data_IF_293586626047
#
_entry.id   IF_293586626047
#
_cell.length_a   1.000
_cell.length_b   1.000
_cell.length_c   1.000
_cell.angle_alpha   90.00
_cell.angle_beta   90.00
_cell.angle_gamma   90.00
#
_symmetry.space_group_name_H-M   'P 1'
#
loop_
_entity.id
_entity.type
_entity.pdbx_description
1 polymer ?
#
# COMPACT_ATOMS: atom_id res chain seq x y z
N UNK A 1 13.21 25.50 11.13
CA UNK A 1 11.83 24.83 10.62
C UNK A 1 11.64 23.63 9.92
N UNK A 2 10.90 22.77 10.18
CA UNK A 2 11.25 21.42 9.94
C UNK A 2 9.68 20.41 9.31
N UNK A 3 10.33 19.22 8.35
CA UNK A 3 8.90 19.24 8.40
C UNK A 3 8.32 17.75 9.23
N UNK A 4 7.35 17.49 9.28
CA UNK A 4 6.42 16.28 9.70
C UNK A 4 5.71 15.53 8.91
N UNK A 5 6.63 14.06 9.17
CA UNK A 5 5.48 13.05 7.91
C UNK A 5 5.19 11.79 9.24
N UNK A 6 3.99 12.08 8.85
CA UNK A 6 3.33 10.56 10.24
C UNK A 6 2.98 9.06 8.62
N UNK A 7 3.51 8.03 8.70
CA UNK A 7 3.88 7.15 8.21
C UNK A 7 3.66 5.49 8.76
N UNK A 8 2.28 5.31 8.54
CA UNK A 8 2.12 4.16 8.53
C UNK A 8 1.89 3.15 8.35
N UNK A 9 2.68 2.86 7.41
CA UNK A 9 2.82 1.25 6.24
C UNK A 9 4.01 1.74 5.42
N UNK A 10 4.67 1.07 4.72
CA UNK A 10 5.58 1.23 3.52
C UNK A 10 5.37 1.86 2.93
N UNK A 11 4.05 1.99 2.32
CA UNK A 11 3.99 2.65 1.02
C UNK A 11 4.26 4.36 1.03
N UNK A 12 3.12 4.56 2.14
CA UNK A 12 3.16 6.18 2.71
C UNK A 12 4.75 7.03 3.01
N UNK A 13 5.50 5.96 3.69
CA UNK A 13 7.11 5.63 4.25
C UNK A 13 8.00 5.71 2.79
N UNK A 14 7.76 5.35 1.26
CA UNK A 14 8.36 5.26 0.56
C UNK A 14 8.57 6.76 -0.31
N UNK A 15 6.73 7.09 0.17
CA UNK A 15 6.56 8.47 -0.72
C UNK A 15 7.21 9.60 0.14
N UNK A 16 7.04 9.51 1.29
CA UNK A 16 7.88 10.36 2.58
C UNK A 16 8.86 10.35 1.96
N UNK A 17 9.79 9.33 2.00
CA UNK A 17 11.68 9.52 2.22
C UNK A 17 12.12 9.90 0.41
N UNK A 18 11.36 9.11 -1.07
CA UNK A 18 12.28 9.45 -2.21
C UNK A 18 11.03 10.47 -2.86
N UNK A 19 9.79 10.68 -2.72
CA UNK A 19 8.83 11.98 -2.98
C UNK A 19 9.15 13.30 -2.40
N UNK A 20 9.01 13.42 -1.14
CA UNK A 20 8.61 14.64 -0.41
C UNK A 20 10.70 14.73 -0.10
N UNK A 21 11.24 14.12 0.54
CA UNK A 21 12.25 14.16 0.80
C UNK A 21 13.35 14.50 -0.16
N UNK A 22 13.23 13.72 -1.19
CA UNK A 22 14.71 13.82 -1.91
C UNK A 22 14.76 15.01 -2.38
N UNK A 23 15.90 15.07 -2.31
CA UNK A 23 16.63 16.94 -3.06
C UNK A 23 16.39 17.87 -2.08
N UNK A 24 15.33 17.49 -0.20
CA UNK A 24 15.31 18.82 0.39
C UNK A 24 15.92 18.40 1.46
N UNK A 25 16.92 20.15 1.83
CA UNK A 25 17.29 20.08 2.59
C UNK A 25 17.32 19.89 4.14
N UNK A 26 15.53 20.16 4.26
CA UNK A 26 15.29 20.77 5.63
C UNK A 26 15.01 19.45 6.19
N UNK A 27 15.44 19.56 7.65
CA UNK A 27 15.47 18.73 8.73
C UNK A 27 13.72 18.08 8.41
N UNK A 28 13.72 16.80 8.87
CA UNK A 28 12.54 16.21 8.92
C UNK A 28 12.11 15.44 10.28
N UNK A 29 10.90 14.74 10.70
CA UNK A 29 10.72 14.12 11.69
C UNK A 29 9.56 12.91 11.01
N UNK A 30 9.96 11.81 10.48
CA UNK A 30 9.28 10.73 10.63
C UNK A 30 8.47 9.99 11.52
N UNK A 31 7.45 10.21 11.99
CA UNK A 31 6.41 9.50 12.76
C UNK A 31 6.09 7.93 11.92
N UNK A 32 6.47 6.61 12.40
CA UNK A 32 6.12 5.54 12.25
C UNK A 32 5.99 4.63 12.98
N UNK A 33 5.34 3.38 12.46
CA UNK A 33 4.94 2.10 13.49
C UNK A 33 6.17 1.48 13.04
N UNK A 34 6.85 0.77 13.97
CA UNK A 34 7.90 0.10 13.83
C UNK A 34 7.56 -1.17 13.32
N UNK A 35 6.85 -1.85 13.99
CA UNK A 35 6.77 -3.40 13.69
C UNK A 35 5.76 -3.53 12.05
N UNK A 36 5.48 -2.38 11.40
CA UNK A 36 5.25 -2.69 9.88
C UNK A 36 5.83 -2.37 9.04
N UNK A 37 6.95 -1.90 9.22
CA UNK A 37 7.93 -1.86 7.84
C UNK A 37 9.80 -1.25 8.90
N UNK A 38 10.57 -1.92 8.04
CA UNK A 38 11.99 -0.62 8.61
C UNK A 38 11.97 0.17 8.34
N UNK A 39 13.16 0.81 8.98
CA UNK A 39 13.23 2.40 8.53
C UNK A 39 15.17 2.26 7.71
N UNK A 40 15.01 3.33 7.20
CA UNK A 40 16.59 3.91 6.81
C UNK A 40 17.24 5.22 7.67
N UNK A 41 18.10 4.73 7.73
CA UNK A 41 18.84 6.18 8.12
C UNK A 41 19.22 6.88 7.42
N UNK A 42 18.79 8.29 7.49
CA UNK A 42 18.39 9.45 6.31
C UNK A 42 19.26 10.99 6.95
N UNK A 43 20.08 11.54 5.88
CA UNK A 43 20.62 12.06 6.77
C UNK A 43 19.32 13.48 6.85
N UNK A 44 19.81 14.17 8.25
CA UNK A 44 18.57 15.14 8.98
C UNK A 44 17.21 14.79 8.75
N UNK A 45 16.84 13.13 9.02
CA UNK A 45 15.67 12.74 9.40
C UNK A 45 15.86 11.99 10.40
N UNK A 46 14.66 12.33 11.51
CA UNK A 46 14.87 11.44 12.84
C UNK A 46 13.67 10.73 12.85
N UNK A 47 13.67 9.39 12.44
CA UNK A 47 12.70 8.77 13.01
C UNK A 47 12.61 8.15 14.30
N UNK A 48 10.67 8.29 14.52
CA UNK A 48 10.32 8.33 16.05
C UNK A 48 9.05 7.60 16.04
N UNK A 49 8.77 6.61 16.72
CA UNK A 49 7.88 5.47 16.96
C UNK A 49 6.57 6.10 17.07
N UNK A 50 5.40 6.05 16.57
CA UNK A 50 4.15 6.88 17.34
C UNK A 50 3.60 6.26 18.30
N UNK A 51 3.79 6.73 19.23
CA UNK A 51 3.46 6.55 20.56
C UNK A 51 2.90 7.90 20.94
N UNK A 52 1.89 8.02 22.55
CA UNK A 52 1.49 9.15 23.32
C UNK A 52 2.84 10.17 23.51
N UNK A 53 3.68 9.75 23.21
CA UNK A 53 4.79 11.03 23.76
C UNK A 53 5.27 11.48 22.63
N UNK A 54 5.65 10.93 21.30
CA UNK A 54 5.84 11.74 20.01
C UNK A 54 4.95 12.48 19.45
N UNK A 55 3.45 11.51 19.61
CA UNK A 55 2.19 12.32 19.62
C UNK A 55 2.22 14.09 20.35
N UNK A 56 2.73 14.03 21.83
CA UNK A 56 2.78 15.09 22.49
C UNK A 56 3.84 16.09 21.74
N UNK A 57 4.64 15.46 21.59
CA UNK A 57 6.00 16.38 20.66
C UNK A 57 5.40 17.03 19.59
N UNK A 58 4.59 16.19 18.88
CA UNK A 58 3.92 17.07 17.39
C UNK A 58 3.16 17.98 18.09
N UNK A 59 2.12 18.04 18.99
CA UNK A 59 1.62 18.61 19.15
C UNK A 59 2.19 20.22 19.52
N UNK A 60 3.47 19.94 20.38
CA UNK A 60 3.82 21.23 20.75
C UNK A 60 4.78 21.98 19.60
N UNK A 61 5.96 20.97 18.82
CA UNK A 61 6.17 21.89 17.53
C UNK A 61 5.27 22.25 16.45
N UNK A 62 3.99 21.75 16.28
CA UNK A 62 2.77 22.61 15.71
C UNK A 62 2.89 24.20 16.21
N UNK A 63 2.53 23.78 17.64
CA UNK A 63 1.94 25.09 18.50
C UNK A 63 2.98 25.83 18.65
N UNK A 64 4.15 25.67 18.76
CA UNK A 64 4.86 26.60 17.96
C UNK A 64 5.38 27.14 17.00
N UNK A 65 4.90 26.64 16.09
CA UNK A 65 5.10 26.80 14.65
C UNK A 65 6.70 26.70 13.81
N UNK A 66 7.36 25.46 14.81
CA UNK A 66 8.60 24.83 14.16
C UNK A 66 8.16 24.16 13.25
N UNK A 67 6.95 23.51 13.00
CA UNK A 67 6.39 22.58 11.74
C UNK A 67 6.07 23.42 10.53
N UNK A 68 7.20 22.89 9.33
CA UNK A 68 6.65 24.17 8.04
C UNK A 68 5.56 23.43 7.67
N UNK A 69 5.74 21.88 7.36
CA UNK A 69 4.63 21.24 6.59
C UNK A 69 4.18 20.11 7.54
N UNK A 70 3.02 19.56 7.96
CA UNK A 70 2.86 18.40 8.08
C UNK A 70 2.33 17.49 6.91
N UNK A 71 2.77 16.07 6.94
CA UNK A 71 2.48 15.19 6.04
C UNK A 71 1.47 14.26 6.95
N UNK A 72 0.59 13.68 5.87
CA UNK A 72 -0.52 12.88 6.43
C UNK A 72 -0.57 12.31 5.35
N UNK A 73 -0.96 10.52 5.45
CA UNK A 73 -1.64 9.45 4.83
C UNK A 73 -3.21 9.74 4.57
N UNK A 74 -3.68 10.05 5.22
CA UNK A 74 -5.18 10.38 5.49
C UNK A 74 -5.69 11.12 6.53
N UNK A 75 -7.19 11.58 6.62
CA UNK A 75 -7.73 12.12 7.72
C UNK A 75 -7.93 11.30 8.87
N UNK A 76 -8.28 10.62 8.96
CA UNK A 76 -8.80 9.05 9.89
C UNK A 76 -8.04 9.13 10.85
N UNK A 77 -7.28 9.99 11.55
CA UNK A 77 -6.39 9.50 13.02
C UNK A 77 -7.30 9.94 14.41
N UNK A 78 -6.16 9.13 15.56
CA UNK A 78 -6.47 9.87 16.52
C UNK A 78 -6.83 10.98 16.90
N UNK A 79 -7.36 11.70 17.77
CA UNK A 79 -7.51 12.93 18.36
C UNK A 79 -5.54 13.84 18.16
N UNK A 80 -5.18 13.27 18.73
CA UNK A 80 -3.83 14.22 18.78
C UNK A 80 -3.36 14.39 17.34
N UNK A 81 -3.45 13.79 16.43
CA UNK A 81 -2.84 14.07 14.85
C UNK A 81 -4.29 14.84 14.12
N UNK A 82 -5.31 14.84 14.67
CA UNK A 82 -6.23 15.73 14.38
C UNK A 82 -6.02 16.87 14.20
N UNK A 83 -5.96 17.21 15.95
CA UNK A 83 -5.71 18.53 16.30
C UNK A 83 -4.48 18.88 15.46
N UNK A 84 -3.19 18.04 15.91
CA UNK A 84 -2.15 18.64 15.17
C UNK A 84 -2.44 19.32 13.64
N UNK A 85 -2.93 18.09 12.66
CA UNK A 85 -3.68 18.68 11.30
C UNK A 85 -4.22 19.98 11.42
N UNK A 86 -5.25 20.59 11.69
CA UNK A 86 -6.42 21.10 12.54
C UNK A 86 -5.42 22.87 13.06
N UNK A 87 -4.04 22.53 13.15
CA UNK A 87 -2.99 23.89 14.02
C UNK A 87 -1.99 24.10 12.80
N UNK A 88 -1.89 22.89 11.55
CA UNK A 88 -0.73 22.97 10.72
C UNK A 88 -0.71 24.32 10.20
N UNK A 89 0.22 25.16 10.30
CA UNK A 89 0.28 25.89 8.95
C UNK A 89 0.38 25.94 7.64
N UNK A 90 0.89 24.61 6.89
CA UNK A 90 0.71 23.70 5.64
C UNK A 90 0.78 22.41 5.85
N UNK A 91 -0.33 21.70 5.36
CA UNK A 91 -0.87 20.25 5.17
C UNK A 91 -0.60 19.59 3.81
N UNK A 92 0.04 18.66 3.46
CA UNK A 92 -0.41 17.91 2.78
C UNK A 92 -0.71 16.21 2.64
N UNK A 93 -0.61 15.38 1.40
CA UNK A 93 -0.83 14.07 1.99
C UNK A 93 0.01 13.21 1.19
N UNK A 94 0.26 12.17 1.70
CA UNK A 94 0.98 10.92 1.61
C UNK A 94 0.01 9.88 0.91
N UNK A 95 0.47 9.25 -0.13
CA UNK A 95 -0.06 7.82 -0.61
C UNK A 95 -0.45 7.16 0.14
N UNK A 96 -1.41 6.68 0.25
CA UNK A 96 -2.81 5.76 1.75
C UNK A 96 -2.38 4.47 1.06
N UNK A 97 -1.97 3.77 0.13
CA UNK A 97 -1.87 2.53 -0.67
C UNK A 97 -2.85 2.43 -1.16
N UNK A 98 -4.11 1.55 -1.05
CA UNK A 98 -5.17 0.74 -1.83
C UNK A 98 -6.49 2.04 -1.65
N UNK A 99 -6.60 2.90 -0.46
CA UNK A 99 -7.77 4.25 -0.36
C UNK A 99 -7.28 5.22 -1.50
N UNK A 100 -6.25 5.74 -1.89
CA UNK A 100 -5.93 6.08 -3.30
C UNK A 100 -6.15 5.82 -4.73
N UNK A 101 -6.34 4.55 -4.61
CA UNK A 101 -7.26 4.06 -6.07
C UNK A 101 -8.97 4.13 -5.76
N UNK A 102 -8.86 3.82 -4.87
CA UNK A 102 -10.72 3.83 -4.59
C UNK A 102 -11.61 4.76 -4.68
N UNK A 103 -12.42 5.16 -6.07
CA UNK A 103 -13.48 6.07 -5.85
C UNK A 103 -13.87 6.52 -5.05
N UNK A 104 -14.68 5.89 -3.64
CA UNK A 104 -14.72 6.08 -2.22
C UNK A 104 -13.82 5.94 -1.30
N UNK A 105 -13.12 6.36 -1.17
CA UNK A 105 -11.76 6.28 0.05
C UNK A 105 -12.00 5.84 1.21
N UNK A 106 -11.92 4.97 2.48
CA UNK A 106 -12.22 4.67 3.48
C UNK A 106 -11.74 5.57 4.84
N UNK A 107 -10.52 6.53 3.66
CA UNK A 107 -10.03 7.05 5.30
C UNK A 107 -10.24 8.31 4.97
N UNK A 108 -10.41 9.04 4.03
CA UNK A 108 -10.54 10.54 3.95
C UNK A 108 -11.94 10.94 4.10
N UNK A 109 -11.84 12.50 4.51
CA UNK A 109 -12.65 13.41 5.16
C UNK A 109 -13.04 13.96 3.83
N UNK A 110 -14.47 13.20 2.90
CA UNK A 110 -14.52 14.10 1.64
C UNK A 110 -15.28 15.79 1.38
N UNK A 111 -15.44 15.77 2.70
CA UNK A 111 -15.95 17.99 2.52
C UNK A 111 -14.75 18.38 2.26
N UNK A 112 -15.32 19.23 0.95
CA UNK A 112 -13.82 20.03 0.26
C UNK A 112 -12.86 20.30 0.98
N UNK A 113 -11.69 19.75 1.29
CA UNK A 113 -10.42 20.31 1.38
C UNK A 113 -10.14 22.13 1.29
N UNK A 114 -10.50 23.06 1.86
CA UNK A 114 -9.80 24.54 1.67
C UNK A 114 -8.24 24.26 0.72
N UNK A 115 -8.53 24.34 -0.48
CA UNK A 115 -7.12 24.92 -1.24
C UNK A 115 -6.99 23.71 -1.96
N UNK A 116 -5.82 23.79 -2.82
CA UNK A 116 -5.49 22.21 -3.37
C UNK A 116 -3.86 22.24 -2.72
N UNK A 117 -4.28 21.54 -1.58
CA UNK A 117 -3.32 20.73 -1.27
C UNK A 117 -2.51 20.49 -1.80
N UNK A 118 -1.36 19.75 -1.69
CA UNK A 118 0.09 19.23 -2.08
C UNK A 118 -0.75 17.33 -1.79
N UNK A 119 -1.22 16.09 -2.91
CA UNK A 119 -0.87 15.06 -2.97
C UNK A 119 0.18 14.40 -3.12
N UNK A 120 1.05 13.97 -2.75
CA UNK A 120 2.39 12.31 -2.85
C UNK A 120 1.99 11.22 -3.53
N UNK A 121 2.14 11.30 -4.44
CA UNK A 121 2.00 9.73 -5.05
C UNK A 121 2.95 9.17 -6.24
N UNK A 122 2.68 7.68 -6.89
CA UNK A 122 3.51 6.89 -7.43
C UNK A 122 3.67 7.73 -8.97
N UNK A 123 4.59 8.01 -9.49
CA UNK A 123 4.40 7.94 -10.97
C UNK A 123 4.11 7.36 -11.59
N UNK A 124 3.79 6.07 -11.59
CA UNK A 124 3.12 4.99 -12.22
C UNK A 124 1.76 5.11 -12.15
N UNK A 125 0.54 5.69 -11.06
CA UNK A 125 -0.59 5.94 -10.53
C UNK A 125 -0.74 7.08 -11.69
N UNK A 126 -1.47 6.97 -12.92
CA UNK A 126 -1.66 7.64 -13.69
C UNK A 126 -3.58 8.15 -13.84
N UNK A 127 -4.39 6.97 -13.34
CA UNK A 127 -5.35 6.84 -13.60
C UNK A 127 -6.03 7.11 -12.42
N UNK A 128 -5.93 8.19 -11.38
CA UNK A 128 -6.72 8.54 -9.97
C UNK A 128 -8.14 8.77 -9.66
N UNK A 129 -8.86 8.54 -8.93
CA UNK A 129 -10.01 8.23 -8.93
C UNK A 129 -10.60 10.08 -8.45
N UNK A 130 -11.85 10.68 -9.38
CA UNK A 130 -12.41 12.01 -9.03
C UNK A 130 -12.29 12.71 -8.13
N UNK A 131 -12.10 11.76 -6.74
CA UNK A 131 -12.23 13.03 -5.44
C UNK A 131 -10.52 13.30 -5.36
N UNK A 132 -9.94 12.75 -5.95
CA UNK A 132 -8.29 13.56 -6.00
C UNK A 132 -8.07 14.82 -6.92
N UNK A 133 -9.14 15.25 -7.42
CA UNK A 133 -9.05 16.28 -8.89
C UNK A 133 -8.81 17.55 -7.50
N UNK A 134 -9.35 17.47 -6.26
CA UNK A 134 -9.17 18.65 -5.31
C UNK A 134 -7.94 18.99 -5.33
N UNK A 135 -6.90 18.24 -5.03
CA UNK A 135 -5.24 17.78 -5.05
C UNK A 135 -4.26 18.59 -6.17
N UNK A 136 -2.98 18.96 -6.19
CA UNK A 136 -2.26 19.08 -6.48
C UNK A 136 -1.03 18.00 -6.44
N UNK A 137 -1.33 16.85 -7.66
CA UNK A 137 -1.04 15.76 -7.29
C UNK A 137 0.76 15.63 -7.65
N UNK A 138 1.63 15.25 -6.68
CA UNK A 138 2.90 14.97 -7.07
C UNK A 138 3.50 13.66 -7.14
N UNK A 139 3.91 13.60 -8.53
CA UNK A 139 4.21 12.30 -8.89
C UNK A 139 5.97 11.79 -8.55
N UNK A 140 6.68 11.81 -7.62
CA UNK A 140 7.71 12.08 -7.62
C UNK A 140 8.54 10.22 -7.03
N UNK A 141 7.96 9.84 -6.84
CA UNK A 141 8.18 8.36 -6.48
C UNK A 141 8.18 7.23 -7.38
N UNK A 142 8.77 6.06 -7.67
CA UNK A 142 8.04 5.38 -8.15
C UNK A 142 7.88 4.33 -7.49
N UNK A 143 6.55 3.23 -7.98
CA UNK A 143 6.34 2.07 -7.93
C UNK A 143 7.53 1.45 -7.31
N UNK A 144 8.41 0.88 -8.07
CA UNK A 144 9.93 -0.16 -7.99
C UNK A 144 10.30 0.33 -6.51
N UNK A 145 10.74 1.52 -5.86
CA UNK A 145 11.01 2.60 -4.55
C UNK A 145 10.56 1.21 -3.37
N UNK A 146 9.39 0.84 -3.94
CA UNK A 146 8.75 -0.35 -2.44
C UNK A 146 10.01 -1.57 -2.19
N UNK A 147 10.16 -1.83 -3.61
CA UNK A 147 10.97 -3.00 -3.57
C UNK A 147 12.45 -2.71 -2.77
N UNK A 148 13.04 -1.63 -3.26
CA UNK A 148 14.05 -1.40 -2.42
C UNK A 148 14.25 -1.12 -0.77
N UNK A 149 13.11 -0.34 -0.48
CA UNK A 149 12.82 -0.35 0.67
C UNK A 149 12.97 -1.19 1.89
N UNK A 150 12.31 -3.12 1.45
CA UNK A 150 11.96 -3.74 2.02
C UNK A 150 13.76 -4.42 2.01
N UNK A 151 13.53 -4.66 3.56
CA UNK A 151 14.71 -5.48 3.81
C UNK A 151 14.68 -7.14 4.04
N UNK A 152 13.63 -7.41 3.54
CA UNK A 152 12.95 -8.93 3.25
C UNK A 152 13.18 -9.78 2.73
N UNK A 153 13.76 -11.05 2.77
CA UNK A 153 14.08 -11.88 1.34
C UNK A 153 12.66 -11.58 0.73
N UNK A 154 12.93 -12.20 -0.40
CA UNK A 154 12.12 -12.79 -1.59
C UNK A 154 10.82 -14.24 -1.29
N UNK A 155 9.79 -14.81 -1.56
CA UNK A 155 9.25 -16.08 -1.59
C UNK A 155 10.22 -17.19 -1.74
N UNK A 156 9.92 -18.31 -0.84
CA UNK A 156 10.31 -19.65 -1.41
C UNK A 156 9.49 -19.72 -2.71
N UNK A 157 9.95 -19.83 -3.71
CA UNK A 157 9.09 -19.70 -4.83
C UNK A 157 9.44 -21.38 -5.72
N UNK A 158 10.74 -21.96 -5.29
CA UNK A 158 10.76 -23.28 -5.64
C UNK A 158 9.59 -24.06 -5.56
N UNK A 159 9.69 -25.05 -7.02
CA UNK A 159 8.55 -25.75 -7.00
C UNK A 159 7.40 -25.18 -6.84
N UNK A 160 6.70 -24.27 -6.92
CA UNK A 160 5.70 -23.21 -6.96
C UNK A 160 5.16 -22.75 -8.38
N UNK A 161 3.90 -23.15 -8.57
CA UNK A 161 3.23 -22.36 -9.91
C UNK A 161 2.46 -21.60 -9.56
N UNK A 162 1.10 -21.77 -7.82
CA UNK A 162 0.16 -20.89 -7.97
C UNK A 162 0.64 -20.02 -6.72
N UNK A 163 1.01 -18.72 -6.87
CA UNK A 163 0.90 -17.97 -5.61
C UNK A 163 -0.25 -17.18 -4.87
N UNK A 164 -0.81 -17.69 -3.41
CA UNK A 164 -2.31 -17.11 -3.10
C UNK A 164 -1.76 -16.05 -1.82
N UNK A 165 -2.36 -14.97 -2.10
CA UNK A 165 -1.73 -13.57 -1.54
C UNK A 165 -3.17 -13.21 -0.16
N UNK A 166 -3.45 -13.73 0.52
CA UNK A 166 -4.67 -13.74 1.68
C UNK A 166 -4.80 -12.00 2.03
N UNK A 167 -6.19 -11.50 0.76
CA UNK A 167 -6.61 -10.13 1.20
C UNK A 167 -8.13 -10.33 1.07
N UNK A 168 -8.96 -9.31 1.46
CA UNK A 168 -10.20 -9.18 1.43
C UNK A 168 -10.71 -9.61 0.01
N UNK A 169 -11.40 -10.90 -0.13
CA UNK A 169 -12.47 -11.05 -1.41
C UNK A 169 -12.48 -12.12 -1.67
N UNK A 170 -10.95 -12.70 -1.54
CA UNK A 170 -10.39 -13.70 -1.94
C UNK A 170 -10.40 -15.21 -1.31
N UNK A 171 -11.09 -16.07 -1.36
CA UNK A 171 -11.51 -17.81 -1.50
C UNK A 171 -10.60 -18.55 -1.49
N UNK A 172 -9.44 -18.71 -0.81
CA UNK A 172 -8.06 -19.54 -1.72
C UNK A 172 -8.30 -20.74 -1.27
N UNK A 173 -9.22 -21.55 -0.74
CA UNK A 173 -9.98 -22.69 -0.61
C UNK A 173 -10.69 -22.98 -1.82
N UNK A 174 -11.47 -22.41 -2.16
CA UNK A 174 -12.83 -22.52 -2.70
C UNK A 174 -11.94 -22.52 -4.40
N UNK A 175 -10.72 -21.83 -4.67
CA UNK A 175 -10.18 -21.57 -5.71
C UNK A 175 -9.36 -23.07 -6.57
N UNK A 176 -8.49 -23.32 -4.93
CA UNK A 176 -7.83 -24.47 -5.49
C UNK A 176 -8.63 -25.88 -5.57
N UNK A 177 -9.91 -25.99 -4.67
CA UNK A 177 -10.16 -27.26 -5.13
C UNK A 177 -11.22 -27.08 -6.45
N UNK A 178 -11.95 -25.85 -7.24
CA UNK A 178 -12.59 -25.74 -8.20
C UNK A 178 -11.76 -25.84 -8.99
N UNK A 179 -10.55 -25.56 -9.48
CA UNK A 179 -9.40 -25.73 -10.09
C UNK A 179 -8.19 -26.87 -10.08
N UNK A 180 -8.68 -27.37 -9.34
CA UNK A 180 -8.16 -28.83 -8.45
C UNK A 180 -6.57 -28.51 -8.97
N UNK A 181 -6.25 -28.01 -7.95
CA UNK A 181 -4.79 -27.43 -8.08
C UNK A 181 -3.90 -28.13 -7.45
N UNK A 182 -2.91 -28.81 -7.32
CA UNK A 182 -1.69 -29.83 -7.03
C UNK A 182 -1.06 -28.73 -5.53
N UNK A 183 -1.46 -29.34 -4.50
CA UNK A 183 -1.11 -28.41 -3.13
C UNK A 183 0.23 -28.42 -2.96
N UNK A 184 1.16 -29.41 -3.49
CA UNK A 184 3.00 -29.31 -3.28
C UNK A 184 3.28 -28.13 -4.26
N UNK A 185 2.42 -27.70 -5.80
CA UNK A 185 2.91 -26.27 -6.00
C UNK A 185 2.00 -25.17 -5.82
N UNK A 186 1.51 -25.20 -4.81
CA UNK A 186 0.76 -23.92 -4.31
C UNK A 186 1.25 -23.16 -2.88
N UNK A 187 1.67 -21.82 -3.33
CA UNK A 187 2.23 -21.32 -1.70
C UNK A 187 0.98 -20.46 -1.46
N UNK A 188 0.75 -20.12 -0.23
CA UNK A 188 0.01 -18.98 0.20
C UNK A 188 0.67 -18.32 1.48
N UNK A 189 0.51 -16.89 1.06
CA UNK A 189 0.76 -15.88 1.87
C UNK A 189 -0.39 -15.34 2.59
N UNK A 190 0.11 -15.92 3.98
CA UNK A 190 -1.22 -15.55 4.80
C UNK A 190 -0.93 -13.71 5.16
N UNK A 191 -2.13 -13.48 5.35
CA UNK A 191 -2.78 -12.11 5.84
C UNK A 191 -2.44 -11.84 7.18
N UNK A 192 -1.32 -10.74 7.60
CA UNK A 192 -0.90 -10.73 8.72
C UNK A 192 -1.91 -10.52 10.08
N UNK A 193 -3.09 -9.87 9.80
CA UNK A 193 -3.94 -9.88 10.60
C UNK A 193 -4.86 -11.04 10.47
N UNK A 194 -5.33 -12.25 11.64
CA UNK A 194 -5.70 -13.46 11.98
C UNK A 194 -7.40 -13.05 11.67
N UNK A 195 -7.76 -12.30 11.60
CA UNK A 195 -9.47 -12.19 11.86
C UNK A 195 -9.12 -11.90 10.12
N UNK A 196 -8.68 -11.94 9.28
CA UNK A 196 -8.46 -11.56 7.58
C UNK A 196 -8.24 -13.07 7.03
N UNK A 197 -8.17 -13.79 7.90
CA UNK A 197 -7.59 -15.14 7.03
C UNK A 197 -8.29 -16.41 6.92
N UNK A 198 -8.81 -16.97 5.87
CA UNK A 198 -9.38 -17.85 5.22
C UNK A 198 -8.82 -19.17 5.93
N UNK A 199 -10.03 -20.31 5.62
CA UNK A 199 -9.71 -21.52 5.69
C UNK A 199 -8.53 -22.52 4.51
N UNK A 200 -8.10 -22.73 4.89
CA UNK A 200 -7.54 -23.49 3.97
C UNK A 200 -6.92 -24.83 4.13
N UNK A 201 -6.77 -25.56 2.78
CA UNK A 201 -6.56 -26.93 2.69
C UNK A 201 -4.52 -27.52 3.66
N UNK A 202 -4.87 -28.48 4.34
CA UNK A 202 -3.82 -28.56 4.93
C UNK A 202 -2.41 -28.90 4.66
N UNK A 203 -2.71 -29.15 3.02
CA UNK A 203 -1.09 -29.67 2.48
C UNK A 203 -0.32 -28.75 1.87
N UNK A 204 -1.38 -27.01 1.65
CA UNK A 204 -0.98 -26.30 1.50
C UNK A 204 0.66 -25.71 1.82
N UNK A 205 1.12 -25.03 1.11
CA UNK A 205 2.80 -24.49 1.77
C UNK A 205 2.63 -23.44 2.30
N UNK A 206 2.62 -22.79 2.94
CA UNK A 206 2.24 -21.37 4.26
C UNK A 206 3.58 -20.15 4.69
N UNK A 207 3.03 -19.67 4.22
CA UNK A 207 4.25 -18.69 5.11
C UNK A 207 3.52 -17.26 5.57
N UNK A 208 4.41 -16.73 6.67
CA UNK A 208 4.04 -14.88 6.77
C UNK A 208 4.10 -14.14 5.99
N UNK A 209 3.07 -12.97 5.51
CA UNK A 209 3.75 -12.10 4.48
C UNK A 209 4.52 -11.20 4.81
N UNK A 210 4.11 -10.84 6.53
CA UNK A 210 5.01 -9.86 7.34
C UNK A 210 6.40 -10.16 7.28
N UNK A 211 6.86 -11.48 6.46
CA UNK A 211 8.50 -12.10 6.32
C UNK A 211 9.16 -11.85 5.13
N UNK A 212 8.11 -11.28 4.61
CA UNK A 212 8.78 -11.30 2.63
C UNK A 212 8.87 -9.47 2.32
N UNK A 213 9.35 -9.90 1.47
CA UNK A 213 9.01 -8.92 0.08
C UNK A 213 8.25 -9.29 -0.53
N UNK A 214 6.94 -8.60 -1.19
CA UNK A 214 6.08 -9.56 -1.87
C UNK A 214 6.19 -8.71 -3.18
N UNK A 215 6.40 -7.49 -3.27
CA UNK A 215 6.49 -6.90 -4.33
C UNK A 215 7.56 -7.24 -5.01
N UNK A 216 8.98 -7.43 -4.59
CA UNK A 216 10.19 -8.02 -5.06
C UNK A 216 10.16 -9.18 -5.64
N UNK A 217 9.23 -10.06 -4.86
CA UNK A 217 9.06 -11.74 -5.33
C UNK A 217 7.76 -11.82 -6.34
N UNK A 218 6.80 -10.95 -6.87
CA UNK A 218 6.10 -10.27 -7.66
C UNK A 218 6.91 -9.84 -9.24
N UNK A 219 8.21 -9.33 -9.04
CA UNK A 219 8.64 -8.94 -10.04
C UNK A 219 10.04 -10.26 -10.87
N UNK A 220 10.51 -10.67 -9.54
CA UNK A 220 11.00 -11.53 -9.67
C UNK A 220 10.73 -12.95 -10.22
N UNK A 221 9.78 -13.36 -9.96
CA UNK A 221 9.18 -14.63 -10.49
C UNK A 221 8.59 -13.97 -12.23
N UNK A 222 8.71 -15.42 -12.91
CA UNK A 222 8.19 -15.31 -14.10
C UNK A 222 7.41 -16.58 -14.33
N UNK A 223 6.18 -16.61 -15.46
CA UNK A 223 5.51 -17.73 -15.50
C UNK A 223 4.46 -18.06 -14.27
N UNK A 224 4.82 -17.40 -12.95
CA UNK A 224 3.44 -17.96 -11.88
C UNK A 224 1.85 -17.48 -12.09
N UNK A 225 1.48 -18.04 -11.72
CA UNK A 225 0.21 -17.81 -11.14
C UNK A 225 -0.55 -17.09 -10.16
N UNK A 226 -0.24 -15.74 -9.78
CA UNK A 226 -0.92 -14.85 -8.68
C UNK A 226 -2.18 -14.74 -8.65
N UNK A 227 -3.04 -14.66 -7.53
CA UNK A 227 -4.22 -14.90 -6.97
C UNK A 227 -4.21 -13.80 -5.78
N UNK A 228 -4.72 -12.60 -5.93
CA UNK A 228 -4.99 -11.30 -4.85
C UNK A 228 -7.24 -11.66 -4.98
N UNK A 229 -7.44 -10.66 -3.48
CA UNK A 229 -8.30 -10.04 -3.08
C UNK A 229 -8.05 -8.77 -3.53
N UNK A 230 -8.93 -7.92 -2.47
CA UNK A 230 -8.88 -6.72 -2.54
C UNK A 230 -7.75 -5.87 -2.11
N UNK A 231 -6.61 -5.52 -2.46
CA UNK A 231 -4.81 -5.47 -1.72
C UNK A 231 -4.14 -4.83 -2.50
N UNK A 232 -3.27 -3.59 -2.11
CA UNK A 232 -2.22 -2.97 -2.86
C UNK A 232 -1.11 -3.53 -3.77
N UNK A 233 -1.73 -4.94 -3.16
CA UNK A 233 -0.37 -5.72 -4.28
C UNK A 233 -0.57 -5.94 -5.06
N UNK A 234 -2.20 -6.09 -5.62
CA UNK A 234 -2.90 -6.46 -6.84
C UNK A 234 -2.58 -5.19 -7.17
N UNK A 235 -2.64 -3.66 -6.96
CA UNK A 235 -1.87 -2.43 -7.75
C UNK A 235 -0.47 -2.71 -8.24
N UNK A 236 0.20 -2.98 -7.22
CA UNK A 236 1.18 -2.84 -7.29
C UNK A 236 2.22 -4.09 -8.89
N UNK A 237 1.02 -5.40 -8.64
CA UNK A 237 1.24 -6.15 -9.75
C UNK A 237 0.79 -5.78 -11.01
N UNK A 238 -0.37 -4.90 -11.16
CA UNK A 238 -0.99 -3.83 -12.39
C UNK A 238 0.15 -3.25 -13.08
N UNK A 239 0.78 -2.11 -12.00
CA UNK A 239 1.45 -0.83 -12.68
C UNK A 239 2.66 -1.28 -12.47
N UNK A 240 3.64 -2.18 -11.63
CA UNK A 240 5.00 -2.33 -11.75
C UNK A 240 5.62 -3.35 -12.81
N UNK A 241 4.59 -3.77 -13.90
CA UNK A 241 5.02 -4.41 -14.99
C UNK A 241 4.97 -5.77 -14.96
N UNK A 242 4.62 -6.55 -13.33
CA UNK A 242 4.29 -8.03 -12.86
C UNK A 242 3.59 -8.75 -13.96
N UNK A 243 2.66 -7.95 -14.34
CA UNK A 243 1.70 -9.00 -14.83
C UNK A 243 2.34 -9.24 -16.25
N UNK A 244 3.33 -8.92 -16.91
CA UNK A 244 4.36 -9.15 -18.21
C UNK A 244 5.01 -10.26 -18.60
N UNK A 245 5.06 -10.98 -17.32
CA UNK A 245 6.22 -11.91 -16.53
C UNK A 245 4.94 -12.95 -16.06
N UNK A 246 3.91 -12.93 -15.40
CA UNK A 246 3.22 -13.75 -14.66
C UNK A 246 1.59 -13.73 -14.99
N UNK A 247 1.24 -14.61 -14.72
CA UNK A 247 -0.05 -14.47 -14.66
C UNK A 247 -1.51 -13.93 -13.49
N UNK A 248 -1.57 -12.54 -13.54
CA UNK A 248 -2.24 -12.13 -12.12
C UNK A 248 -3.93 -12.39 -12.39
N UNK A 249 -4.23 -12.94 -11.50
CA UNK A 249 -5.98 -13.38 -11.18
C UNK A 249 -6.23 -12.56 -9.83
N UNK A 250 -7.33 -11.96 -9.56
CA UNK A 250 -7.96 -11.25 -8.44
C UNK A 250 -9.61 -11.32 -8.57
N UNK A 251 -10.00 -12.14 -7.55
CA UNK A 251 -11.40 -12.19 -7.17
C UNK A 251 -11.64 -10.85 -6.57
N UNK A 252 -12.84 -10.31 -6.87
CA UNK A 252 -13.62 -8.91 -6.49
C UNK A 252 -15.00 -9.16 -6.40
N UNK A 253 -15.63 -8.88 -5.80
CA UNK A 253 -16.92 -8.49 -5.83
C UNK A 253 -17.48 -7.41 -6.93
N UNK A 254 -18.37 -7.43 -7.56
CA UNK A 254 -18.79 -6.18 -7.94
C UNK A 254 -18.62 -4.87 -7.79
N UNK A 255 -19.13 -4.79 -6.48
CA UNK A 255 -18.80 -3.44 -5.64
C UNK A 255 -17.06 -3.10 -5.52
N UNK A 256 -16.41 -3.90 -4.96
CA UNK A 256 -15.13 -3.81 -4.93
C UNK A 256 -14.47 -3.67 -6.61
N UNK A 257 -14.54 -3.70 -8.01
CA UNK A 257 -14.52 -3.71 -9.04
C UNK A 257 -14.91 -2.27 -9.04
N UNK A 258 -16.21 -1.84 -9.05
CA UNK A 258 -16.76 -0.58 -9.52
C UNK A 258 -15.58 0.27 -8.50
N UNK A 259 -15.10 -0.02 -7.37
CA UNK A 259 -14.84 1.02 -6.94
C UNK A 259 -13.32 1.45 -6.90
N UNK A 260 -12.36 0.40 -7.29
CA UNK A 260 -11.18 0.54 -7.49
C UNK A 260 -10.79 0.19 -9.34
N UNK A 261 -9.63 1.54 -8.90
CA UNK A 261 -9.79 2.12 -10.62
C UNK A 261 -8.41 1.55 -10.76
N UNK A 262 -7.84 2.28 -12.37
CA UNK A 262 -6.62 1.82 -12.62
C UNK A 262 -6.31 0.34 -13.27
N UNK A 263 -7.23 -0.74 -12.82
CA UNK A 263 -7.35 -2.06 -13.09
C UNK A 263 -8.05 -2.52 -14.63
N UNK A 264 -6.58 -3.05 -15.68
CA UNK A 264 -7.17 -3.25 -16.70
C UNK A 264 -7.62 -4.87 -16.92
N UNK A 265 -8.59 -4.96 -17.32
CA UNK A 265 -8.79 -7.00 -17.59
C UNK A 265 -8.67 -7.62 -18.91
N UNK A 266 -8.40 -8.64 -19.02
CA UNK A 266 -8.77 -9.36 -20.22
C UNK A 266 -9.66 -9.62 -20.36
N UNK A 267 -10.96 -9.99 -19.43
CA UNK A 267 -11.57 -10.72 -19.65
C UNK A 267 -13.10 -9.45 -18.70
N UNK A 268 -14.66 -9.50 -19.98
CA UNK A 268 -14.97 -8.35 -19.14
C UNK A 268 -16.00 -8.77 -18.08
N UNK A 269 -15.86 -9.96 -18.22
CA UNK A 269 -16.72 -10.57 -16.59
C UNK A 269 -16.00 -11.79 -15.92
N UNK A 270 -15.99 -12.02 -14.83
CA UNK A 270 -15.39 -12.97 -13.35
C UNK A 270 -15.70 -14.66 -14.34
N UNK A 271 -14.78 -15.54 -14.43
CA UNK A 271 -14.99 -16.80 -14.89
C UNK A 271 -15.89 -17.60 -13.80
N UNK A 272 -15.85 -18.84 -13.57
CA UNK A 272 -16.97 -19.67 -12.86
C UNK A 272 -16.93 -19.83 -11.17
N UNK A 273 -15.17 -19.39 -11.08
CA UNK A 273 -14.38 -19.13 -10.14
C UNK A 273 -14.85 -17.59 -9.24
N UNK A 274 -15.33 -16.75 -10.20
CA UNK A 274 -15.31 -15.53 -9.57
C UNK A 274 -14.08 -14.95 -9.84
N UNK A 275 -13.17 -15.23 -10.68
CA UNK A 275 -11.96 -14.42 -10.94
C UNK A 275 -11.77 -14.06 -12.58
N UNK A 276 -11.20 -12.93 -12.52
CA UNK A 276 -10.37 -12.32 -13.38
C UNK A 276 -9.01 -12.20 -13.58
N UNK A 277 -8.27 -11.98 -14.81
CA UNK A 277 -7.25 -11.62 -15.02
C UNK A 277 -7.02 -10.25 -15.86
N UNK A 278 -5.29 -9.98 -14.67
CA UNK A 278 -5.12 -8.58 -15.00
C UNK A 278 -4.52 -9.38 -16.65
N UNK A 279 -4.75 -7.70 -17.47
CA UNK A 279 -3.71 -7.43 -18.69
C UNK A 279 -2.85 -6.88 -18.39
N UNK A 280 -1.54 -7.46 -19.02
CA UNK A 280 -0.35 -6.85 -18.96
C UNK A 280 0.54 -6.18 -19.49
#
# INVERSE_FOLDING_TARGET
MLDVLICTNLVNYTVAVHGVHAGQDRPAIVLHEPWRFSTRHLKRVWHLPINIWTLRLLRALVKTGVVHTLYLPHDRFNRRVVWSRDHARRLAYLDDGLDTHRRMPRNFDLPIQPGRLAYHTFAEFKDLPAWLDGFNIERGTRLNDLVAMSDRPVLPLSGIAHVFVESPGLQVGDIIERLHLPHPAVLVVRHPVPEKRGHLPAQCRVVEGSQYNLEASLLAAGGLCFYFGETLALMFAAHAGAARRNRIHAQLSAEQRKNLTGLAWVQSAPDATGLMVLAG
#
